data_IF_576611164133
#
_entry.id   IF_576611164133
#
_cell.length_a   1.000
_cell.length_b   1.000
_cell.length_c   1.000
_cell.angle_alpha   90.00
_cell.angle_beta   90.00
_cell.angle_gamma   90.00
#
_symmetry.space_group_name_H-M   'P 1'
#
loop_
_entity.id
_entity.type
_entity.pdbx_description
1 polymer ?
#
# COMPACT_ATOMS: atom_id res chain seq x y z
N UNK A 1 2.69 -2.75 28.82
CA UNK A 1 2.23 -2.13 27.45
C UNK A 1 2.60 -2.68 26.32
N UNK A 2 1.97 -1.64 25.18
CA UNK A 2 1.96 -2.34 23.45
C UNK A 2 3.30 -1.70 22.96
N UNK A 3 4.30 -1.89 22.60
CA UNK A 3 5.11 -0.68 21.97
C UNK A 3 4.87 -0.09 21.02
N UNK A 4 4.84 1.62 20.95
CA UNK A 4 4.17 2.19 19.93
C UNK A 4 5.07 2.31 18.16
N UNK A 5 6.02 1.02 18.31
CA UNK A 5 6.24 1.39 16.86
C UNK A 5 4.98 -0.01 16.33
N UNK A 6 4.61 -1.17 17.23
CA UNK A 6 3.52 -2.30 17.21
C UNK A 6 2.24 -1.47 16.52
N UNK A 7 1.84 -0.08 17.64
CA UNK A 7 0.45 0.91 16.93
C UNK A 7 0.52 1.45 15.57
N UNK A 8 1.89 2.08 15.70
CA UNK A 8 2.00 2.65 14.02
C UNK A 8 2.06 1.56 13.06
N UNK A 9 2.68 0.30 12.86
CA UNK A 9 2.72 -0.73 12.14
C UNK A 9 0.98 -0.98 11.85
N UNK A 10 0.21 -1.70 12.22
CA UNK A 10 -1.17 -1.84 12.59
C UNK A 10 -2.27 -0.73 12.00
N UNK A 11 -1.41 0.57 12.66
CA UNK A 11 -2.51 1.54 11.94
C UNK A 11 -1.98 2.05 10.44
N UNK A 12 -1.04 1.78 9.86
CA UNK A 12 -0.80 1.85 8.36
C UNK A 12 -1.17 0.75 7.46
N UNK A 13 -1.07 -0.50 8.49
CA UNK A 13 -1.82 -1.41 7.55
C UNK A 13 -3.75 -1.15 7.55
N UNK A 14 -4.18 -0.42 8.69
CA UNK A 14 -5.38 -0.45 8.53
C UNK A 14 -6.13 1.07 7.71
N UNK A 15 -5.15 1.94 7.47
CA UNK A 15 -5.36 2.95 7.17
C UNK A 15 -5.24 2.28 5.18
N UNK A 16 -4.20 1.49 4.70
CA UNK A 16 -4.33 1.05 3.29
C UNK A 16 -5.39 0.45 2.98
N UNK A 17 -6.03 -0.80 3.74
CA UNK A 17 -6.78 -1.25 4.07
C UNK A 17 -8.32 -0.84 3.87
N UNK A 18 -8.33 0.59 3.88
CA UNK A 18 -9.56 1.53 3.63
C UNK A 18 -9.73 1.53 1.83
N UNK A 19 -8.76 1.19 1.17
CA UNK A 19 -8.76 1.38 -0.26
C UNK A 19 -9.57 -0.22 -0.77
N UNK A 20 -10.91 0.41 -1.84
CA UNK A 20 -11.07 -1.36 -2.40
C UNK A 20 -10.50 -2.31 -3.07
N UNK A 21 -10.29 -3.18 -2.71
CA UNK A 21 -9.21 -4.51 -2.90
C UNK A 21 -7.95 -4.49 -2.29
N UNK A 22 -7.89 -3.59 -1.41
CA UNK A 22 -6.53 -4.06 -0.74
C UNK A 22 -6.93 -4.31 0.67
N UNK A 23 -6.62 -5.90 1.12
CA UNK A 23 -6.75 -6.33 2.31
C UNK A 23 -5.36 -6.59 3.04
N UNK A 24 -5.63 -7.70 4.14
CA UNK A 24 -4.59 -7.88 4.81
C UNK A 24 -3.23 -7.79 4.04
N UNK A 25 -3.17 -9.06 3.37
CA UNK A 25 -2.01 -9.32 2.41
C UNK A 25 -1.45 -8.33 1.45
N UNK A 26 -2.29 -7.30 0.68
CA UNK A 26 -1.85 -6.48 -0.29
C UNK A 26 -1.29 -4.99 0.75
N UNK A 27 -2.41 -4.68 1.58
CA UNK A 27 -1.03 -3.66 2.46
C UNK A 27 -0.08 -4.04 3.37
N UNK A 28 0.06 -5.36 3.64
CA UNK A 28 1.15 -5.84 4.40
C UNK A 28 2.50 -5.55 3.45
N UNK A 29 1.69 -6.05 2.01
CA UNK A 29 3.44 -5.97 0.73
C UNK A 29 3.04 -4.43 0.71
N UNK A 30 2.04 -3.57 0.15
CA UNK A 30 3.08 -1.85 0.53
C UNK A 30 3.40 -1.54 1.57
N UNK A 31 3.28 -1.40 2.81
CA UNK A 31 3.86 -1.43 4.28
C UNK A 31 5.41 -1.92 4.19
N UNK A 32 5.67 -3.37 3.85
CA UNK A 32 6.97 -3.46 4.17
C UNK A 32 7.41 -3.23 2.50
N UNK A 33 6.81 -3.06 1.10
CA UNK A 33 7.57 -2.50 0.41
C UNK A 33 8.03 -1.02 0.30
N UNK A 34 7.70 -0.22 1.62
CA UNK A 34 7.68 0.86 2.02
C UNK A 34 6.70 2.59 1.49
N UNK A 35 5.32 1.83 1.35
CA UNK A 35 4.80 2.47 1.29
C UNK A 35 3.83 2.77 2.68
N UNK A 36 3.81 3.92 2.94
CA UNK A 36 3.44 4.05 4.51
C UNK A 36 2.25 5.17 4.83
N UNK A 37 1.14 5.40 3.94
CA UNK A 37 -0.21 6.25 3.84
C UNK A 37 -0.97 5.94 2.74
N UNK A 38 -1.78 6.61 2.86
CA UNK A 38 -2.98 6.69 1.81
C UNK A 38 -2.09 8.32 0.71
N UNK A 39 -1.60 9.20 1.62
CA UNK A 39 -0.57 10.24 0.67
C UNK A 39 0.61 9.74 -0.35
N UNK A 40 1.05 9.03 0.66
CA UNK A 40 2.21 8.39 -0.28
C UNK A 40 1.66 7.42 -1.05
N UNK A 41 0.96 6.23 -0.91
CA UNK A 41 0.68 5.36 -2.61
C UNK A 41 -0.43 6.54 -3.54
N UNK A 42 -0.63 7.59 -3.12
CA UNK A 42 -1.86 8.56 -4.25
C UNK A 42 -0.76 9.12 -5.17
N UNK A 43 0.63 9.75 -4.29
CA UNK A 43 1.63 10.32 -4.70
C UNK A 43 2.67 9.48 -5.66
N UNK A 44 2.66 8.16 -6.18
CA UNK A 44 2.97 7.18 -6.54
C UNK A 44 2.77 7.00 -8.12
N UNK A 45 3.66 7.20 -9.34
CA UNK A 45 3.39 6.65 -10.33
C UNK A 45 3.28 4.77 -10.33
N UNK A 46 2.05 4.40 -10.82
CA UNK A 46 1.17 3.13 -11.02
C UNK A 46 2.26 2.47 -11.51
N UNK A 47 3.27 2.43 -12.66
CA UNK A 47 4.09 1.39 -13.59
C UNK A 47 5.69 1.55 -12.64
N UNK A 48 5.68 2.70 -12.46
CA UNK A 48 7.16 2.47 -11.49
C UNK A 48 6.71 1.59 -10.21
N UNK A 49 6.06 2.05 -9.22
CA UNK A 49 5.60 1.17 -8.28
C UNK A 49 4.76 -0.47 -8.57
N UNK A 50 4.62 -0.74 -9.33
CA UNK A 50 4.18 -2.32 -10.08
C UNK A 50 5.78 -2.64 -10.38
N UNK A 51 6.10 -2.06 -10.90
CA UNK A 51 8.03 -2.68 -11.10
C UNK A 51 9.09 -3.01 -9.54
N UNK A 52 7.84 -1.80 -8.66
CA UNK A 52 9.03 -1.66 -7.75
C UNK A 52 8.74 -3.24 -6.76
N UNK A 53 7.10 -3.51 -7.12
CA UNK A 53 6.65 -4.20 -5.86
C UNK A 53 6.84 -5.54 -6.01
N UNK A 54 7.01 -5.83 -7.74
CA UNK A 54 7.85 -7.14 -8.59
C UNK A 54 8.89 -7.67 -7.70
N UNK A 55 10.07 -6.60 -8.29
CA UNK A 55 10.91 -6.90 -8.01
C UNK A 55 11.30 -6.77 -6.28
N UNK A 56 10.50 -6.20 -4.81
CA UNK A 56 10.76 -6.47 -4.31
C UNK A 56 10.69 -8.14 -3.28
N UNK A 57 8.98 -8.62 -4.15
CA UNK A 57 8.59 -9.55 -3.75
C UNK A 57 9.46 -10.91 -4.58
N UNK A 58 10.04 -10.74 -5.43
CA UNK A 58 11.51 -11.23 -5.48
C UNK A 58 12.57 -11.86 -4.92
N UNK A 59 13.20 -10.46 -4.15
CA UNK A 59 14.09 -10.68 -3.69
C UNK A 59 13.93 -10.98 -1.96
N UNK A 60 12.47 -10.56 -1.77
CA UNK A 60 12.03 -10.73 -0.19
C UNK A 60 11.69 -12.06 0.53
N UNK A 61 11.60 -12.76 -0.22
CA UNK A 61 10.49 -14.36 -0.14
C UNK A 61 8.99 -13.86 0.83
N UNK A 62 8.52 -12.67 0.00
CA UNK A 62 7.22 -12.81 0.71
C UNK A 62 5.94 -13.42 -0.15
N UNK A 63 5.30 -13.95 1.47
CA UNK A 63 4.09 -15.01 1.48
C UNK A 63 2.85 -14.25 0.34
N UNK A 64 3.29 -14.06 -0.83
CA UNK A 64 2.34 -13.59 -1.51
C UNK A 64 2.72 -13.39 -3.20
N UNK A 65 1.82 -12.49 -4.10
CA UNK A 65 2.03 -12.19 -5.03
C UNK A 65 1.77 -10.54 -5.54
N UNK A 66 3.12 -9.93 -6.01
CA UNK A 66 2.59 -9.04 -6.52
C UNK A 66 1.81 -8.59 -7.51
N UNK A 67 0.92 -7.46 -7.44
CA UNK A 67 -0.23 -6.80 -8.27
C UNK A 67 0.47 -6.96 -9.50
N UNK A 68 -1.31 -7.16 -10.66
CA UNK A 68 -0.64 -7.02 -11.53
C UNK A 68 -1.09 -5.15 -11.79
N UNK A 69 -0.73 -4.44 -13.43
CA UNK A 69 -0.35 -3.42 -13.25
C UNK A 69 -1.78 -2.44 -13.26
N UNK A 70 -2.74 -3.80 -13.95
CA UNK A 70 -4.14 -2.50 -13.41
C UNK A 70 -4.83 -2.54 -12.21
N UNK A 71 -4.21 -3.46 -11.10
CA UNK A 71 -4.30 -3.62 -9.62
C UNK A 71 -4.09 -2.15 -8.72
N UNK A 72 -2.65 -1.94 -9.65
CA UNK A 72 -1.86 -0.57 -8.82
C UNK A 72 -2.34 0.35 -9.32
N UNK A 73 -3.01 0.18 -10.63
CA UNK A 73 -3.00 1.34 -11.45
C UNK A 73 -4.79 1.93 -10.21
N UNK A 74 -5.55 0.80 -9.89
CA UNK A 74 -6.50 1.69 -9.59
C UNK A 74 -6.45 1.79 -7.95
N UNK A 75 -5.14 0.85 -7.55
CA UNK A 75 -4.92 1.28 -5.83
C UNK A 75 -4.66 2.66 -5.61
N UNK A 76 -3.41 3.51 -6.70
CA UNK A 76 -3.14 4.79 -6.69
C UNK A 76 -4.39 5.55 -7.07
N UNK A 77 -5.70 5.18 -8.10
CA UNK A 77 -6.26 6.33 -8.02
C UNK A 77 -7.56 6.35 -7.25
N UNK A 78 -7.56 4.99 -6.30
CA UNK A 78 -8.44 5.02 -5.13
C UNK A 78 -7.72 5.66 -3.92
N UNK A 79 -6.56 5.58 -3.78
CA UNK A 79 -6.17 6.61 -2.67
C UNK A 79 -6.06 8.34 -3.14
N UNK A 80 -5.47 8.48 -4.19
CA UNK A 80 -5.90 9.43 -5.07
C UNK A 80 -7.27 10.89 -4.81
N UNK A 81 -8.67 9.44 -5.50
CA UNK A 81 -9.75 10.08 -4.62
C UNK A 81 -10.38 10.20 -3.16
N UNK A 82 -9.17 9.13 -2.58
CA UNK A 82 -9.82 9.16 -0.73
C UNK A 82 -9.11 10.29 -0.58
N UNK A 83 -8.28 10.88 -0.80
CA UNK A 83 -7.14 11.95 -0.44
C UNK A 83 -8.03 13.30 -0.59
N UNK A 84 -8.79 13.59 -1.93
CA UNK A 84 -9.47 14.41 -2.39
C UNK A 84 -10.68 14.74 -1.76
N UNK A 85 -11.22 13.33 -0.99
CA UNK A 85 -12.76 13.41 -0.27
C UNK A 85 -12.63 13.58 1.14
N UNK A 86 -11.24 13.71 1.77
CA UNK A 86 -10.44 14.14 3.05
C UNK A 86 -9.68 15.49 2.93
N UNK A 87 -9.34 16.38 1.84
CA UNK A 87 -9.04 17.33 2.13
C UNK A 87 -9.73 18.62 2.47
N UNK A 88 -9.60 19.16 3.85
CA UNK A 88 -10.10 20.01 4.79
C UNK A 88 -9.85 21.12 4.62
#
# INVERSE_FOLDING_TARGET
GVPLAAIEELARLCDLARLPGVKGIRARLYVDAGVRSIPDLAARDPEELCGHLRRWVAESGFDGIAPFPAEVAHAVAAAQRLEEAVAW
#
